data_IF_568320973405
#
_entry.id   IF_568320973405
#
_cell.length_a   1.000
_cell.length_b   1.000
_cell.length_c   1.000
_cell.angle_alpha   90.00
_cell.angle_beta   90.00
_cell.angle_gamma   90.00
#
_symmetry.space_group_name_H-M   'P 1'
#
loop_
_entity.id
_entity.type
_entity.pdbx_description
1 polymer ?
#
# COMPACT_ATOMS: atom_id res chain seq x y z
N UNK A 1 -23.50 3.11 35.61
CA UNK A 1 -23.67 4.02 34.79
C UNK A 1 -21.93 4.58 35.10
N UNK A 2 -21.22 4.63 36.18
CA UNK A 2 -19.80 4.79 35.59
C UNK A 2 -19.13 4.09 35.11
N UNK A 3 -19.21 2.13 35.04
CA UNK A 3 -18.16 1.59 34.48
C UNK A 3 -18.39 2.05 32.82
N UNK A 4 -19.53 1.92 32.49
CA UNK A 4 -20.33 1.97 31.10
C UNK A 4 -19.13 3.29 30.70
N UNK A 5 -19.59 4.77 31.23
CA UNK A 5 -18.65 5.52 30.90
C UNK A 5 -16.94 5.74 31.19
N UNK A 6 -16.90 5.23 32.05
CA UNK A 6 -15.38 4.66 32.02
C UNK A 6 -14.71 3.72 30.73
N UNK A 7 -15.98 2.80 30.57
CA UNK A 7 -15.32 1.75 28.95
C UNK A 7 -15.52 2.67 27.81
N UNK A 8 -16.81 3.67 27.39
CA UNK A 8 -16.81 4.20 26.15
C UNK A 8 -15.85 5.37 26.88
N UNK A 9 -14.84 5.99 27.05
CA UNK A 9 -13.88 6.95 27.31
C UNK A 9 -12.56 5.98 27.18
N UNK A 10 -12.43 4.33 27.17
CA UNK A 10 -11.10 3.84 27.52
C UNK A 10 -11.11 3.54 26.36
N UNK A 11 -12.69 3.09 25.33
CA UNK A 11 -12.45 2.60 24.41
C UNK A 11 -12.15 3.96 23.05
N UNK A 12 -12.57 5.40 23.44
CA UNK A 12 -12.20 6.51 22.75
C UNK A 12 -10.73 6.32 22.82
N UNK A 13 -10.14 6.02 23.46
CA UNK A 13 -8.61 6.70 23.75
C UNK A 13 -7.44 5.80 23.72
N UNK A 14 -8.37 4.80 22.69
CA UNK A 14 -7.45 3.44 21.87
C UNK A 14 -7.14 4.22 21.13
N UNK A 15 -6.89 5.09 20.99
CA UNK A 15 -6.12 5.56 19.79
C UNK A 15 -4.68 5.08 19.34
N UNK A 16 -4.39 4.89 18.31
CA UNK A 16 -2.47 4.85 18.10
C UNK A 16 -1.93 5.87 18.72
N UNK A 17 -1.81 6.02 19.91
CA UNK A 17 -1.08 7.30 21.19
C UNK A 17 0.01 7.37 20.62
N UNK A 18 1.05 6.23 19.93
CA UNK A 18 2.05 6.65 19.26
C UNK A 18 2.70 6.18 18.32
N UNK A 19 1.29 6.77 17.34
CA UNK A 19 1.39 7.43 15.79
C UNK A 19 1.85 8.70 15.61
N UNK A 20 2.42 9.45 15.43
CA UNK A 20 2.84 10.96 15.21
C UNK A 20 1.42 11.50 13.86
N UNK A 21 0.76 12.09 14.28
CA UNK A 21 -0.67 12.71 13.33
C UNK A 21 -0.37 13.88 13.00
N UNK A 22 0.79 14.67 13.56
CA UNK A 22 0.64 15.94 13.47
C UNK A 22 1.49 16.32 11.74
N UNK A 23 2.45 15.68 11.70
CA UNK A 23 3.37 15.59 10.70
C UNK A 23 3.63 13.90 9.49
N UNK A 24 2.64 13.72 9.19
CA UNK A 24 2.47 12.69 8.40
C UNK A 24 3.16 12.98 7.04
N UNK A 25 4.17 11.70 6.94
CA UNK A 25 4.72 11.79 5.15
C UNK A 25 3.66 11.44 4.11
N UNK A 26 3.27 12.07 3.40
CA UNK A 26 2.04 12.09 2.46
C UNK A 26 2.75 11.31 1.01
N UNK A 27 2.44 10.31 0.54
CA UNK A 27 2.99 9.74 -0.99
C UNK A 27 1.54 10.59 -1.70
N UNK A 28 1.80 11.19 -2.94
CA UNK A 28 0.81 11.31 -3.79
C UNK A 28 1.08 10.98 -5.40
N UNK A 29 0.54 10.08 -6.29
CA UNK A 29 0.59 10.01 -7.49
C UNK A 29 -0.91 9.98 -8.30
N UNK A 30 -0.39 10.54 -9.44
CA UNK A 30 -1.86 11.17 -10.21
C UNK A 30 -2.45 9.37 -10.96
N UNK A 31 -2.45 8.45 -10.25
CA UNK A 31 -2.28 7.02 -10.72
C UNK A 31 -3.22 6.22 -10.33
N UNK A 32 -4.02 5.85 -10.90
CA UNK A 32 -5.42 5.74 -10.65
C UNK A 32 -5.53 3.90 -9.52
N UNK A 33 -6.23 4.20 -8.75
CA UNK A 33 -6.01 3.39 -7.62
C UNK A 33 -4.59 3.23 -7.03
N UNK A 34 -3.81 4.12 -6.81
CA UNK A 34 -2.80 4.39 -6.30
C UNK A 34 -2.90 4.65 -4.88
N UNK A 35 -2.58 3.31 -3.88
CA UNK A 35 -2.95 3.65 -2.30
C UNK A 35 -3.64 2.42 -1.96
N UNK A 36 -4.21 1.71 -3.07
CA UNK A 36 -4.86 0.54 -2.68
C UNK A 36 -4.75 -1.02 -1.79
N UNK A 37 -3.07 -0.73 -2.31
CA UNK A 37 -2.17 -1.99 -1.88
C UNK A 37 -1.03 -1.45 -1.76
N UNK A 38 -0.42 -1.39 -0.16
CA UNK A 38 0.97 -1.24 0.27
C UNK A 38 1.78 -2.19 1.28
N UNK A 39 3.16 -2.16 0.59
CA UNK A 39 3.76 -3.16 1.64
C UNK A 39 5.08 -2.12 2.05
N UNK A 40 6.05 -2.77 3.11
CA UNK A 40 6.80 -1.95 3.38
C UNK A 40 8.13 -2.51 3.28
N UNK A 41 9.36 -2.29 2.67
CA UNK A 41 10.63 -3.19 2.41
C UNK A 41 11.49 -2.31 2.74
N UNK A 42 12.20 -3.07 3.52
CA UNK A 42 13.70 -2.69 3.89
C UNK A 42 13.62 -1.43 5.35
N UNK A 43 12.91 -1.26 5.83
CA UNK A 43 12.38 -0.47 6.70
C UNK A 43 12.00 1.06 6.23
N UNK A 44 12.66 1.72 5.34
CA UNK A 44 12.31 3.15 4.55
C UNK A 44 11.81 3.31 3.78
N UNK A 45 11.25 1.75 2.62
CA UNK A 45 10.69 2.10 1.32
C UNK A 45 9.34 1.15 1.25
N UNK A 46 8.77 1.61 0.41
CA UNK A 46 6.87 1.32 0.25
C UNK A 46 7.02 1.31 -0.92
N UNK A 47 6.26 0.43 -0.93
CA UNK A 47 5.57 -0.28 -2.60
C UNK A 47 4.81 -0.18 -2.73
N UNK A 48 4.10 0.68 -3.17
CA UNK A 48 2.57 1.08 -3.83
C UNK A 48 1.84 0.66 -4.95
N UNK A 49 0.52 0.08 -5.03
CA UNK A 49 0.01 -0.80 -5.68
C UNK A 49 -0.66 0.90 -6.60
N UNK A 50 -1.09 0.69 -7.79
CA UNK A 50 -2.09 1.67 -8.85
C UNK A 50 -2.56 0.58 -9.44
N UNK A 51 -3.23 -0.20 -8.74
CA UNK A 51 -3.96 -1.26 -9.76
C UNK A 51 -4.79 -1.16 -11.03
N UNK A 52 -5.33 0.36 -11.32
CA UNK A 52 -6.19 0.91 -12.20
C UNK A 52 -5.73 1.69 -13.68
N UNK A 53 -4.54 2.03 -12.96
CA UNK A 53 -3.62 2.84 -13.68
C UNK A 53 -3.72 2.45 -14.99
N UNK A 54 -3.96 3.18 -15.87
CA UNK A 54 -3.49 2.36 -17.79
C UNK A 54 -1.98 2.88 -17.81
N UNK A 55 -1.35 1.90 -18.07
CA UNK A 55 -0.12 2.14 -18.84
C UNK A 55 0.29 1.81 -20.19
N UNK A 56 -0.81 1.13 -21.02
CA UNK A 56 -0.72 1.05 -22.48
C UNK A 56 -2.55 0.82 -23.02
N UNK A 57 -2.87 0.70 -24.12
CA UNK A 57 -3.78 0.30 -24.14
C UNK A 57 -4.85 -0.91 -23.90
N UNK A 58 -3.70 -1.85 -23.83
CA UNK A 58 -3.80 -3.28 -22.56
C UNK A 58 -3.99 -3.86 -21.23
N UNK A 59 -3.04 -2.89 -20.64
CA UNK A 59 -2.08 -2.92 -19.92
C UNK A 59 -2.38 -1.93 -18.53
N UNK A 60 -3.09 -2.38 -17.42
CA UNK A 60 -3.14 -1.75 -16.40
C UNK A 60 -2.47 -2.48 -15.39
N UNK A 61 -2.49 -1.13 -14.78
CA UNK A 61 -1.81 -1.10 -13.34
C UNK A 61 -0.08 -0.73 -12.67
N UNK A 62 -0.04 -0.30 -11.90
CA UNK A 62 1.30 0.30 -11.54
C UNK A 62 1.79 -0.07 -10.53
N UNK A 63 2.82 0.04 -10.18
CA UNK A 63 3.93 -0.30 -8.85
C UNK A 63 4.97 0.96 -9.07
N UNK A 64 4.53 1.47 -7.60
CA UNK A 64 5.21 2.77 -7.04
C UNK A 64 6.02 2.38 -5.98
N UNK A 65 7.60 3.13 -5.95
CA UNK A 65 8.06 2.60 -4.84
C UNK A 65 8.19 3.95 -4.06
N UNK A 66 8.19 4.22 -2.66
CA UNK A 66 7.65 5.73 -1.84
C UNK A 66 9.18 5.42 -1.24
N UNK A 67 9.90 6.59 -0.85
CA UNK A 67 10.84 6.34 0.31
C UNK A 67 10.68 7.23 1.21
N UNK A 68 10.55 7.23 2.11
CA UNK A 68 10.24 7.75 3.58
C UNK A 68 11.23 8.85 3.95
N UNK A 69 12.49 8.32 3.43
CA UNK A 69 13.52 9.34 4.14
C UNK A 69 13.85 10.48 3.16
N UNK A 70 13.06 10.57 1.93
CA UNK A 70 13.19 11.39 0.86
C UNK A 70 11.48 11.96 0.47
N UNK A 71 10.75 11.44 1.05
CA UNK A 71 9.17 11.79 0.75
C UNK A 71 9.21 11.63 -0.74
N UNK A 72 9.64 10.93 -1.66
CA UNK A 72 9.98 10.75 -3.19
C UNK A 72 9.10 9.80 -3.43
N UNK A 73 8.27 10.12 -4.44
CA UNK A 73 7.69 8.96 -5.16
C UNK A 73 7.90 8.45 -6.37
N UNK A 74 8.39 7.50 -7.60
CA UNK A 74 9.07 6.62 -8.28
C UNK A 74 8.81 5.81 -9.24
N UNK A 75 8.28 5.55 -10.06
CA UNK A 75 7.75 3.93 -11.24
C UNK A 75 8.98 3.19 -10.32
N UNK A 76 8.44 1.73 -9.99
CA UNK A 76 9.02 0.55 -9.83
C UNK A 76 9.26 0.05 -10.94
N UNK A 77 10.03 -1.10 -11.28
CA UNK A 77 10.50 -2.08 -11.80
C UNK A 77 10.44 -3.26 -11.33
N UNK A 78 9.99 -4.07 -10.57
CA UNK A 78 10.15 -5.33 -10.15
C UNK A 78 10.23 -6.39 -11.05
N UNK A 79 11.95 -6.61 -11.39
CA UNK A 79 12.22 -8.29 -12.27
C UNK A 79 11.85 -9.19 -12.28
N UNK A 80 10.73 -9.81 -10.47
CA UNK A 80 10.52 -10.69 -10.45
C UNK A 80 9.38 -11.23 -10.90
N UNK A 81 8.66 -9.84 -11.65
CA UNK A 81 7.25 -10.45 -11.97
C UNK A 81 7.83 -11.34 -13.07
N UNK A 82 6.90 -12.36 -12.96
CA UNK A 82 6.79 -13.63 -13.83
C UNK A 82 5.55 -13.70 -14.75
N UNK A 83 4.74 -12.69 -14.70
CA UNK A 83 3.65 -12.26 -15.06
C UNK A 83 3.76 -10.94 -16.28
N UNK A 84 4.13 -11.07 -17.72
CA UNK A 84 4.27 -10.52 -18.35
C UNK A 84 2.98 -9.78 -19.09
N UNK A 85 2.05 -9.97 -18.43
CA UNK A 85 0.33 -9.44 -19.04
C UNK A 85 -0.79 -9.29 -18.05
N UNK A 86 -0.62 -9.34 -16.61
CA UNK A 86 -2.01 -9.36 -15.91
C UNK A 86 -1.93 -7.85 -15.82
N UNK A 87 -3.45 -7.52 -16.32
CA UNK A 87 -4.21 -6.28 -15.74
C UNK A 87 -4.23 -6.58 -13.89
N UNK A 88 -3.99 -5.01 -13.89
CA UNK A 88 -3.87 -5.45 -12.11
C UNK A 88 -5.42 -5.12 -11.63
N UNK A 89 -6.05 -6.01 -11.36
CA UNK A 89 -7.78 -6.10 -10.94
C UNK A 89 -7.76 -5.64 -9.38
N UNK A 90 -8.80 -5.04 -9.09
CA UNK A 90 -9.94 -4.58 -7.94
C UNK A 90 -9.08 -5.15 -7.00
N UNK A 91 -9.36 -6.60 -7.09
CA UNK A 91 -8.60 -7.44 -5.94
C UNK A 91 -7.29 -8.10 -5.91
N UNK A 92 -6.42 -6.88 -6.30
CA UNK A 92 -5.14 -7.07 -6.80
C UNK A 92 -4.40 -7.06 -5.16
N UNK A 93 -3.73 -7.72 -4.83
CA UNK A 93 -2.88 -8.01 -3.59
C UNK A 93 -1.38 -7.99 -3.81
N UNK A 94 -0.40 -6.84 -2.40
CA UNK A 94 0.84 -7.07 -2.57
C UNK A 94 1.04 -7.54 -1.33
N UNK A 95 2.47 -8.45 -1.27
CA UNK A 95 2.61 -9.26 -0.01
C UNK A 95 4.11 -9.48 -0.22
N UNK A 96 4.89 -8.81 1.01
CA UNK A 96 6.41 -9.16 0.78
C UNK A 96 6.53 -10.57 1.71
N UNK A 97 7.72 -11.55 1.51
CA UNK A 97 8.10 -12.08 2.38
C UNK A 97 9.57 -11.67 2.07
N UNK A 98 10.01 -10.93 3.41
CA UNK A 98 11.50 -10.67 3.27
C UNK A 98 12.21 -9.70 2.32
N UNK A 99 13.39 -9.34 2.76
CA UNK A 99 13.92 -8.03 1.52
C UNK A 99 13.92 -8.47 0.27
N UNK A 100 13.75 -9.52 -0.15
CA UNK A 100 14.17 -10.60 -1.34
C UNK A 100 13.07 -10.37 -2.42
N UNK A 101 11.51 -10.76 -2.09
CA UNK A 101 10.41 -10.53 -2.79
C UNK A 101 9.30 -9.81 -2.44
N UNK A 102 8.33 -9.44 -3.78
CA UNK A 102 6.98 -9.23 -3.75
C UNK A 102 6.60 -10.45 -4.29
N UNK A 103 5.88 -11.10 -3.42
CA UNK A 103 4.48 -12.49 -3.85
C UNK A 103 3.00 -11.08 -4.36
N UNK A 104 2.57 -10.95 -5.60
CA UNK A 104 1.57 -10.79 -6.03
C UNK A 104 0.47 -11.72 -6.01
N UNK A 105 -0.72 -11.57 -5.38
CA UNK A 105 -2.01 -12.28 -5.12
C UNK A 105 -3.38 -11.80 -6.19
N UNK A 106 -4.06 -12.20 -7.08
CA UNK A 106 -5.35 -12.15 -7.19
C UNK A 106 -6.11 -12.59 -6.61
N UNK A 107 -7.16 -12.20 -5.85
CA UNK A 107 -7.57 -12.65 -4.77
C UNK A 107 -9.24 -13.32 -5.69
N UNK A 108 -8.72 -14.69 -5.92
CA UNK A 108 -9.47 -15.37 -6.96
C UNK A 108 -11.06 -15.51 -6.42
N UNK A 109 -12.02 -14.81 -6.07
CA UNK A 109 -13.60 -14.89 -5.83
C UNK A 109 -13.69 -16.87 -6.52
N UNK A 110 -13.71 -17.41 -5.53
CA UNK A 110 -14.26 -18.91 -5.75
C UNK A 110 -16.22 -18.97 -5.74
#
# INVERSE_FOLDING_TARGET
PVLERLLLTSLALCHGFNLDTEYPTTFQENARGFGQSVIQLGGSRLVVGAPQEIKAANQTGGLYQCDYSTASVSPSTYRGLLCSHINFRTDFSISAKNDMGILMGIALHL
#
